data_IF_985223204905
#
_entry.id   IF_985223204905
#
_cell.length_a   1.000
_cell.length_b   1.000
_cell.length_c   1.000
_cell.angle_alpha   90.00
_cell.angle_beta   90.00
_cell.angle_gamma   90.00
#
_symmetry.space_group_name_H-M   'P 1'
#
loop_
_entity.id
_entity.type
_entity.pdbx_description
1 polymer ?
#
# COMPACT_ATOMS: atom_id res chain seq x y z
N UNK A 1 23.55 7.38 -25.73
CA UNK A 1 22.63 8.22 -24.49
C UNK A 1 22.19 7.74 -23.52
N UNK A 2 22.29 6.80 -22.87
CA UNK A 2 22.00 6.59 -21.03
C UNK A 2 23.44 6.33 -20.56
N UNK A 3 24.40 6.75 -20.60
CA UNK A 3 25.49 6.45 -19.63
C UNK A 3 25.23 7.29 -18.26
N UNK A 4 24.37 7.00 -17.65
CA UNK A 4 23.92 7.40 -16.36
C UNK A 4 24.31 6.16 -15.91
N UNK A 5 25.99 6.18 -14.71
CA UNK A 5 25.72 5.07 -13.88
C UNK A 5 24.62 4.56 -12.89
N UNK A 6 24.22 3.87 -13.65
CA UNK A 6 23.16 3.44 -12.82
C UNK A 6 22.72 2.74 -11.34
N UNK A 7 24.22 2.36 -11.02
CA UNK A 7 24.86 1.98 -9.61
C UNK A 7 24.96 3.32 -8.71
N UNK A 8 25.33 4.53 -9.01
CA UNK A 8 25.84 5.73 -8.37
C UNK A 8 23.99 6.38 -7.53
N UNK A 9 23.18 5.79 -8.62
CA UNK A 9 21.82 6.23 -7.94
C UNK A 9 21.31 5.52 -6.89
N UNK A 10 20.99 3.90 -7.59
CA UNK A 10 20.87 2.89 -6.87
C UNK A 10 21.33 3.06 -5.34
N UNK A 11 22.64 3.20 -5.03
CA UNK A 11 22.92 2.99 -3.74
C UNK A 11 22.57 4.22 -2.70
N UNK A 12 22.32 5.47 -3.17
CA UNK A 12 21.70 6.51 -2.70
C UNK A 12 20.23 6.24 -2.25
N UNK A 13 19.54 6.16 -2.94
CA UNK A 13 18.23 5.41 -3.39
C UNK A 13 17.71 4.36 -2.42
N UNK A 14 18.95 3.75 -2.20
CA UNK A 14 18.68 2.60 -1.21
C UNK A 14 18.82 2.52 0.11
N UNK A 15 19.88 3.53 0.50
CA UNK A 15 20.26 3.64 1.93
C UNK A 15 19.62 4.50 2.33
N UNK A 16 18.25 5.74 1.41
CA UNK A 16 17.66 6.34 2.11
C UNK A 16 16.21 5.46 2.49
N UNK A 17 15.84 4.60 1.97
CA UNK A 17 14.65 3.73 1.70
C UNK A 17 14.52 2.58 2.76
N UNK A 18 15.90 2.35 3.33
CA UNK A 18 16.27 1.08 4.00
C UNK A 18 15.69 1.42 5.67
N UNK A 19 15.90 2.52 6.26
CA UNK A 19 15.50 2.67 7.54
C UNK A 19 13.85 2.64 8.06
N UNK A 20 13.26 2.74 7.71
CA UNK A 20 11.72 2.88 8.44
C UNK A 20 9.85 2.50 7.05
N UNK A 21 10.15 2.02 5.87
CA UNK A 21 9.69 1.81 4.79
C UNK A 21 8.67 0.41 5.05
N UNK A 22 7.60 0.35 5.63
CA UNK A 22 6.81 -1.10 5.22
C UNK A 22 6.95 -1.73 3.89
N UNK A 23 6.97 -3.18 4.06
CA UNK A 23 6.98 -3.48 2.79
C UNK A 23 5.41 -3.48 1.47
N UNK A 24 5.89 -3.47 0.46
CA UNK A 24 4.31 -3.69 -0.15
C UNK A 24 3.50 -4.59 0.33
N UNK A 25 4.09 -5.53 0.39
CA UNK A 25 2.88 -6.61 1.32
C UNK A 25 2.34 -6.29 2.58
N UNK A 26 3.16 -5.83 3.25
CA UNK A 26 2.37 -5.20 4.68
C UNK A 26 1.63 -3.91 4.74
N UNK A 27 1.80 -3.24 3.82
CA UNK A 27 0.79 -1.74 3.22
C UNK A 27 -0.34 -2.84 2.69
N UNK A 28 -0.36 -3.79 1.46
CA UNK A 28 -1.43 -4.34 1.15
C UNK A 28 -2.77 -4.60 2.13
N UNK A 29 -2.09 -5.52 3.41
CA UNK A 29 -2.12 -5.69 4.70
C UNK A 29 -3.51 -4.63 5.07
N UNK A 30 -2.54 -3.82 5.75
CA UNK A 30 -3.14 -2.41 6.21
C UNK A 30 -4.14 -1.58 5.38
N UNK A 31 -4.03 -1.76 4.02
CA UNK A 31 -4.90 -1.32 2.89
C UNK A 31 -6.28 -2.25 3.48
N UNK A 32 -6.17 -3.65 3.20
CA UNK A 32 -7.60 -4.87 3.30
C UNK A 32 -8.30 -4.51 4.71
N UNK A 33 -7.59 -4.09 5.42
CA UNK A 33 -7.98 -4.20 6.84
C UNK A 33 -8.72 -2.98 6.94
N UNK A 34 -8.38 -1.15 6.24
CA UNK A 34 -9.19 -0.38 6.17
C UNK A 34 -10.30 -0.61 5.47
N UNK A 35 -10.35 -1.10 4.68
CA UNK A 35 -11.32 -0.90 3.59
C UNK A 35 -11.82 -2.14 4.34
N UNK A 36 -12.15 -2.79 5.01
CA UNK A 36 -12.88 -3.67 5.73
C UNK A 36 -13.58 -2.72 7.31
N UNK A 37 -12.75 -2.10 7.77
CA UNK A 37 -13.02 -1.20 8.79
C UNK A 37 -14.02 0.12 8.27
N UNK A 38 -13.92 0.42 7.16
CA UNK A 38 -14.71 1.35 6.07
C UNK A 38 -15.77 1.01 6.01
N UNK A 39 -16.21 0.00 5.84
CA UNK A 39 -17.67 -0.97 5.21
C UNK A 39 -17.66 -1.32 6.59
N UNK A 40 -17.33 -1.40 7.63
CA UNK A 40 -17.89 -1.41 8.73
C UNK A 40 -18.42 -2.82 9.28
N UNK A 41 -17.29 -3.76 8.74
CA UNK A 41 -17.33 -5.04 8.74
C UNK A 41 -16.06 -5.17 9.67
N UNK A 42 -16.24 -6.50 10.58
CA UNK A 42 -15.09 -7.04 11.22
C UNK A 42 -14.29 -7.99 10.56
N UNK A 43 -12.83 -7.39 10.39
CA UNK A 43 -12.06 -8.26 9.74
C UNK A 43 -11.20 -9.57 10.52
N UNK A 44 -11.01 -10.38 10.06
CA UNK A 44 -10.38 -11.40 10.67
C UNK A 44 -9.54 -12.18 9.94
N UNK A 45 -8.23 -12.95 10.55
CA UNK A 45 -7.13 -13.46 9.42
C UNK A 45 -7.32 -14.06 8.21
N UNK A 46 -8.55 -15.48 8.83
CA UNK A 46 -9.41 -15.59 7.22
C UNK A 46 -9.61 -14.48 6.00
N UNK A 47 -10.32 -13.91 6.18
CA UNK A 47 -10.65 -12.79 5.65
C UNK A 47 -9.40 -12.02 4.51
N UNK A 48 -8.43 -11.91 5.30
CA UNK A 48 -7.50 -11.50 4.83
C UNK A 48 -6.34 -12.50 3.59
N UNK A 49 -6.28 -13.45 4.01
CA UNK A 49 -6.34 -14.99 3.48
C UNK A 49 -6.77 -15.07 2.50
N UNK A 50 -7.71 -14.60 2.39
CA UNK A 50 -9.22 -14.80 0.79
C UNK A 50 -8.52 -13.84 0.35
N UNK A 51 -8.84 -12.53 1.01
CA UNK A 51 -8.62 -11.21 0.02
C UNK A 51 -7.68 -11.34 -0.77
N UNK A 52 -6.09 -11.64 -0.03
CA UNK A 52 -4.87 -11.61 -0.66
C UNK A 52 -4.42 -12.96 -1.69
N UNK A 53 -5.33 -13.90 -1.26
CA UNK A 53 -4.74 -14.96 -1.97
C UNK A 53 -3.88 -15.68 -1.69
N UNK A 54 -3.56 -15.81 -0.11
CA UNK A 54 -2.06 -15.58 0.64
C UNK A 54 -2.43 -16.80 1.73
N UNK A 55 -1.69 -17.72 1.84
CA UNK A 55 -1.79 -18.62 2.87
C UNK A 55 -1.78 -18.46 4.36
N UNK A 56 -2.77 -18.70 5.33
CA UNK A 56 -3.23 -18.50 6.35
C UNK A 56 -1.49 -18.11 7.81
N UNK A 57 -0.63 -18.87 7.25
CA UNK A 57 0.88 -19.11 7.97
C UNK A 57 1.37 -17.64 7.75
N UNK A 58 1.03 -17.05 6.31
CA UNK A 58 2.07 -15.93 5.81
C UNK A 58 1.15 -14.48 6.95
N UNK A 59 -0.03 -14.83 6.83
CA UNK A 59 -1.05 -13.97 7.02
C UNK A 59 -1.33 -13.79 8.97
N UNK A 60 -0.73 -14.20 9.37
CA UNK A 60 -0.21 -14.93 10.83
C UNK A 60 0.96 -14.53 11.26
N UNK A 61 2.01 -14.40 10.44
CA UNK A 61 3.54 -14.06 10.10
C UNK A 61 3.33 -12.29 9.96
N UNK A 62 2.65 -11.98 9.10
CA UNK A 62 2.50 -10.40 8.89
C UNK A 62 1.82 -9.74 9.86
N UNK A 63 0.79 -10.33 10.09
CA UNK A 63 0.06 -9.65 11.58
C UNK A 63 0.73 -9.16 12.67
N UNK A 64 1.89 -10.20 13.24
CA UNK A 64 2.52 -10.46 14.16
C UNK A 64 3.54 -9.07 13.62
N UNK A 65 4.43 -9.04 12.62
CA UNK A 65 4.99 -8.16 12.01
C UNK A 65 4.05 -6.12 12.65
N UNK A 66 3.26 -6.28 11.62
CA UNK A 66 2.28 -5.02 11.59
C UNK A 66 1.74 -4.87 13.11
N UNK A 67 1.84 -5.54 14.64
CA UNK A 67 1.13 -6.18 15.69
C UNK A 67 2.41 -5.36 16.58
N UNK A 68 3.74 -5.35 16.44
CA UNK A 68 4.69 -5.00 16.82
C UNK A 68 5.63 -3.78 16.23
N UNK A 69 4.84 -3.27 15.27
CA UNK A 69 5.75 -1.61 14.60
C UNK A 69 4.74 -0.98 15.32
N UNK A 70 3.44 -1.63 15.87
CA UNK A 70 2.00 -0.52 16.22
C UNK A 70 1.32 0.01 15.60
N UNK A 71 1.03 -0.66 14.49
CA UNK A 71 -0.26 -0.22 12.92
C UNK A 71 -1.24 -1.00 13.18
N UNK A 72 -1.39 -2.26 13.85
CA UNK A 72 -2.65 -2.94 14.08
C UNK A 72 -2.74 -3.51 15.63
N UNK A 73 -4.14 -3.66 16.26
CA UNK A 73 -4.57 -4.24 17.55
C UNK A 73 -4.79 -5.78 16.97
N UNK A 74 -4.08 -6.35 17.70
CA UNK A 74 -5.00 -8.24 17.65
C UNK A 74 -4.83 -8.84 18.65
N UNK A 75 -6.05 -8.93 19.01
CA UNK A 75 -6.33 -9.62 20.31
C UNK A 75 -6.31 -10.89 20.19
N UNK A 76 -6.69 -11.72 21.13
CA UNK A 76 -7.00 -13.05 21.36
C UNK A 76 -7.97 -13.67 21.06
N UNK A 77 -9.14 -13.53 20.53
CA UNK A 77 -10.09 -13.56 20.13
C UNK A 77 -10.36 -13.23 18.64
N UNK A 78 -9.25 -13.06 17.96
CA UNK A 78 -9.14 -13.02 16.36
C UNK A 78 -9.53 -11.44 15.79
N UNK A 79 -10.02 -10.17 16.56
CA UNK A 79 -10.35 -9.17 16.40
C UNK A 79 -8.92 -8.41 16.08
N UNK A 80 -8.89 -7.71 14.32
CA UNK A 80 -8.20 -6.94 14.17
C UNK A 80 -8.76 -5.59 14.04
N UNK A 81 -8.12 -4.53 14.29
CA UNK A 81 -8.02 -3.12 13.79
C UNK A 81 -6.91 -2.50 13.82
N UNK A 82 -7.28 -0.99 13.27
CA UNK A 82 -5.87 -0.43 13.33
C UNK A 82 -5.72 0.27 14.31
N UNK A 83 -4.33 0.87 14.23
CA UNK A 83 -4.10 1.95 15.40
C UNK A 83 -4.23 3.23 14.45
N UNK A 84 -4.59 4.39 15.45
CA UNK A 84 -4.42 5.65 14.49
C UNK A 84 -2.59 5.53 13.68
N UNK A 85 -1.62 5.42 13.56
CA UNK A 85 -0.74 5.32 12.71
C UNK A 85 -0.90 4.28 11.52
N UNK A 86 -1.48 3.21 11.97
CA UNK A 86 -1.95 2.47 11.01
C UNK A 86 -2.73 2.92 9.80
N UNK A 87 -4.16 3.25 10.64
CA UNK A 87 -5.20 4.06 9.66
C UNK A 87 -4.51 5.11 8.56
N UNK A 88 -3.64 5.85 9.75
CA UNK A 88 -3.23 7.17 8.57
C UNK A 88 -2.17 6.91 7.41
N UNK A 89 -1.42 5.56 7.54
CA UNK A 89 -0.42 4.64 6.80
C UNK A 89 -1.57 4.40 5.43
N UNK A 90 -2.32 3.59 6.26
CA UNK A 90 -3.10 2.54 5.09
C UNK A 90 -4.64 3.91 4.47
N UNK A 91 -5.06 4.82 4.97
CA UNK A 91 -5.56 6.28 4.24
C UNK A 91 -4.86 6.65 2.90
N UNK A 92 -3.45 6.90 3.38
CA UNK A 92 -2.41 7.50 2.28
C UNK A 92 -2.06 6.43 1.30
N UNK A 93 -2.01 5.24 1.36
CA UNK A 93 -1.93 4.37 0.42
C UNK A 93 -3.41 4.11 -0.62
N UNK A 94 -4.21 4.33 0.25
CA UNK A 94 -5.55 4.44 -0.68
C UNK A 94 -5.68 5.38 -1.53
N UNK A 95 -5.58 6.47 -0.78
CA UNK A 95 -5.54 7.71 -1.96
C UNK A 95 -4.64 7.58 -2.45
N UNK A 96 -3.12 7.38 -3.01
CA UNK A 96 -2.20 6.75 -4.03
C UNK A 96 -3.10 6.41 -4.85
N UNK A 97 -3.66 4.90 -4.68
CA UNK A 97 -3.87 3.93 -5.04
C UNK A 97 -5.46 5.01 -6.30
N UNK A 98 -5.89 5.41 -5.83
CA UNK A 98 -7.29 6.55 -6.11
C UNK A 98 -7.33 7.37 -7.08
N UNK A 99 -5.69 8.19 -7.33
CA UNK A 99 -5.36 9.15 -7.94
C UNK A 99 -4.28 8.34 -8.91
N UNK A 100 -3.59 7.05 -8.85
CA UNK A 100 -3.05 7.05 -9.79
C UNK A 100 -3.94 5.79 -10.64
N UNK A 101 -4.84 5.74 -10.47
CA UNK A 101 -6.05 4.59 -10.93
C UNK A 101 -6.59 5.99 -12.00
N UNK A 102 -7.00 6.88 -11.23
CA UNK A 102 -7.73 8.30 -11.82
C UNK A 102 -6.98 8.67 -13.06
N UNK A 103 -5.48 8.98 -12.78
CA UNK A 103 -4.91 9.27 -13.90
C UNK A 103 -4.41 8.17 -15.27
N UNK A 104 -4.35 7.02 -14.45
CA UNK A 104 -4.19 5.94 -16.09
C UNK A 104 -5.61 6.02 -16.58
N UNK A 105 -6.70 6.13 -16.24
CA UNK A 105 -8.16 6.10 -16.97
C UNK A 105 -8.26 7.70 -18.02
N UNK A 106 -8.18 8.52 -17.09
CA UNK A 106 -8.64 9.81 -17.93
C UNK A 106 -6.73 10.06 -18.78
N UNK A 107 -5.76 10.27 -18.41
CA UNK A 107 -4.65 10.56 -18.61
C UNK A 107 -4.22 10.06 -20.83
N UNK A 108 -3.90 8.61 -19.90
CA UNK A 108 -3.56 7.22 -20.16
C UNK A 108 -4.59 6.64 -21.29
N UNK A 109 -6.09 6.82 -20.87
CA UNK A 109 -6.88 6.34 -21.78
C UNK A 109 -7.15 4.50 -21.33
N UNK A 110 -6.85 4.01 -20.42
CA UNK A 110 -6.72 2.51 -20.13
C UNK A 110 -8.15 2.37 -19.51
N UNK A 111 -8.54 1.11 -19.42
CA UNK A 111 -9.97 0.64 -18.95
C UNK A 111 -9.26 0.78 -17.32
N UNK A 112 -10.93 0.94 -16.85
CA UNK A 112 -10.83 0.94 -15.16
C UNK A 112 -9.91 -0.68 -14.87
N UNK A 113 -10.59 -1.98 -15.29
CA UNK A 113 -9.41 -2.43 -14.77
C UNK A 113 -7.84 -3.02 -14.76
N UNK A 114 -7.15 -2.56 -15.58
CA UNK A 114 -6.12 -1.85 -16.06
C UNK A 114 -5.84 -1.25 -15.63
N UNK A 115 -6.45 0.20 -15.43
CA UNK A 115 -6.02 1.56 -14.42
C UNK A 115 -5.31 0.88 -12.94
N UNK A 116 -6.34 -0.09 -12.62
CA UNK A 116 -6.64 -0.05 -10.48
C UNK A 116 -5.51 -1.03 -11.40
N UNK A 117 -4.82 -2.16 -12.19
CA UNK A 117 -3.80 -2.72 -11.95
C UNK A 117 -2.74 -1.94 -11.45
N UNK A 118 -2.36 -1.15 -12.71
CA UNK A 118 -1.21 -0.58 -12.49
C UNK A 118 -0.94 0.35 -11.19
N UNK A 119 -2.21 1.00 -10.88
CA UNK A 119 -2.29 1.61 -10.13
C UNK A 119 -1.53 0.88 -8.70
N UNK A 120 -2.08 -0.58 -8.38
CA UNK A 120 -2.00 -1.30 -7.22
C UNK A 120 -0.41 -1.57 -7.61
N UNK A 121 0.27 -1.69 -8.65
CA UNK A 121 1.81 -1.95 -8.61
C UNK A 121 2.31 -0.84 -8.56
N UNK A 122 2.09 0.66 -8.61
CA UNK A 122 2.46 1.00 -8.73
C UNK A 122 2.59 2.07 -7.10
N UNK A 123 1.61 2.60 -6.72
CA UNK A 123 1.62 2.96 -5.35
C UNK A 123 2.22 2.66 -4.34
N UNK A 124 3.40 1.80 -4.03
CA UNK A 124 3.87 1.31 -3.08
C UNK A 124 5.54 1.86 -3.09
N UNK A 125 5.61 2.21 -4.23
CA UNK A 125 7.08 2.36 -4.96
C UNK A 125 7.32 4.04 -5.36
N UNK A 126 6.23 4.45 -6.51
CA UNK A 126 6.32 5.89 -6.84
C UNK A 126 6.75 7.06 -5.34
N UNK A 127 7.78 7.58 -6.03
CA UNK A 127 7.67 8.85 -4.90
C UNK A 127 6.89 9.56 -5.07
N UNK A 128 7.39 10.24 -3.50
CA UNK A 128 5.99 11.61 -3.07
C UNK A 128 6.10 12.84 -4.05
N UNK A 129 7.29 12.96 -4.83
CA UNK A 129 7.23 14.18 -5.77
C UNK A 129 6.73 13.76 -7.07
N UNK A 130 6.76 12.83 -7.66
CA UNK A 130 6.49 12.08 -8.66
C UNK A 130 4.46 11.73 -8.87
N UNK A 131 4.14 12.08 -7.66
CA UNK A 131 2.97 11.37 -6.58
C UNK A 131 2.41 12.61 -6.68
N UNK A 132 2.71 13.59 -6.46
CA UNK A 132 2.44 15.12 -6.17
C UNK A 132 2.47 15.77 -7.50
N UNK A 133 3.22 15.71 -8.17
CA UNK A 133 3.15 15.81 -10.21
C UNK A 133 1.65 15.16 -10.39
N UNK A 134 1.76 13.73 -10.45
CA UNK A 134 0.79 13.41 -10.92
C UNK A 134 -1.18 13.97 -10.19
N UNK A 135 -0.94 14.39 -8.99
CA UNK A 135 -2.01 14.64 -8.44
C UNK A 135 -2.69 15.86 -8.53
N UNK A 136 -1.40 17.00 -8.74
CA UNK A 136 -1.52 18.24 -9.06
C UNK A 136 -1.94 18.56 -10.77
N UNK A 137 -1.29 17.38 -11.47
CA UNK A 137 -1.99 17.79 -13.48
C UNK A 137 -3.81 16.91 -13.64
N UNK A 138 -3.94 16.29 -12.22
CA UNK A 138 -5.39 15.82 -12.30
C UNK A 138 -6.20 16.89 -12.08
N UNK A 139 -5.75 17.31 -11.03
CA UNK A 139 -6.63 18.42 -10.24
C UNK A 139 -6.83 19.58 -10.37
N UNK A 140 -5.98 19.69 -12.33
CA UNK A 140 -6.15 21.06 -12.84
C UNK A 140 -7.53 21.41 -13.39
#
# INVERSE_FOLDING_TARGET
MLGLPYNKFQKHYVRRFRVEKLTASLEDYLEVICNYTNSQNNIRAIDISRELNISRASVTEALKKLTSKGLINYDRYGAISLTETGKAIAEKIISKHLILQKFFEKILGLTEEEASENACKIEHVITDNAFNKISEYINK
#
